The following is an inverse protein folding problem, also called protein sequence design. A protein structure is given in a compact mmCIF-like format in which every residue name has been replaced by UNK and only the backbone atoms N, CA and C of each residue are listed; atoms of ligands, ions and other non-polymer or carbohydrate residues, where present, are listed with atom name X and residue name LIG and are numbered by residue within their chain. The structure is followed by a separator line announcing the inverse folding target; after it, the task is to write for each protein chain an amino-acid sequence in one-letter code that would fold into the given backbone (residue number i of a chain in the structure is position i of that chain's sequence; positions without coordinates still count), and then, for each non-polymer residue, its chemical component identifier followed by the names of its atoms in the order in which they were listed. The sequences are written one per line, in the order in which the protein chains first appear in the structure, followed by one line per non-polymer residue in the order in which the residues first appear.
data_IF_203881759987
#
_entry.id   IF_203881759987
#
_cell.length_a   1.000
_cell.length_b   1.000
_cell.length_c   1.000
_cell.angle_alpha   90.00
_cell.angle_beta   90.00
_cell.angle_gamma   90.00
#
_symmetry.space_group_name_H-M   'P 1'
#
loop_
_entity.id
_entity.type
_entity.pdbx_description
1 polymer ?
#
# COMPACT_ATOMS: atom_id res chain seq x y z
N UNK A 1 15.02 7.30 42.71
CA UNK A 1 14.14 6.25 43.07
C UNK A 1 13.16 5.53 41.92
N UNK A 2 14.37 5.07 41.80
CA UNK A 2 13.44 3.96 40.30
C UNK A 2 12.21 3.12 40.80
N UNK A 3 11.13 3.55 40.60
CA UNK A 3 9.69 2.52 41.34
C UNK A 3 10.18 1.25 39.89
N UNK A 4 11.02 0.47 40.86
CA UNK A 4 10.42 -1.05 40.07
C UNK A 4 8.71 -1.46 40.23
N UNK A 5 8.00 -0.59 39.15
CA UNK A 5 6.41 -1.26 39.16
C UNK A 5 6.40 -2.57 39.00
N UNK A 6 6.06 -3.43 39.58
CA UNK A 6 5.56 -4.81 39.88
C UNK A 6 4.40 -4.41 38.57
N UNK A 7 4.57 -5.63 37.55
CA UNK A 7 3.59 -5.54 36.58
C UNK A 7 2.40 -6.26 36.77
N UNK A 8 1.21 -5.55 36.42
CA UNK A 8 0.34 -5.53 36.87
C UNK A 8 0.11 -7.06 36.79
N UNK A 9 -0.75 -7.87 37.26
CA UNK A 9 -1.85 -9.33 36.88
C UNK A 9 -1.64 -9.63 35.79
N UNK A 10 -2.47 -8.69 35.13
CA UNK A 10 -2.84 -8.82 33.39
C UNK A 10 -1.50 -8.77 32.94
N UNK A 11 -0.73 -7.82 33.11
CA UNK A 11 0.73 -7.98 31.89
C UNK A 11 1.27 -9.13 31.86
N UNK A 12 1.23 -9.88 33.52
CA UNK A 12 2.03 -11.21 33.11
C UNK A 12 1.08 -12.15 32.50
N UNK A 13 0.17 -12.35 32.53
CA UNK A 13 -1.10 -13.43 31.94
C UNK A 13 -0.72 -12.72 30.18
N UNK A 14 -0.53 -11.48 30.21
CA UNK A 14 -0.75 -11.14 28.44
C UNK A 14 1.11 -11.96 28.19
N UNK A 15 2.01 -11.22 28.90
CA UNK A 15 3.51 -12.00 28.46
C UNK A 15 4.19 -13.45 28.32
N UNK A 16 2.70 -14.41 29.37
CA UNK A 16 2.81 -15.87 29.16
C UNK A 16 1.78 -16.24 27.96
N UNK A 17 1.13 -15.40 27.73
CA UNK A 17 -0.09 -16.07 26.63
C UNK A 17 0.83 -15.98 25.29
N UNK A 18 1.37 -14.42 25.33
CA UNK A 18 2.35 -14.32 24.17
C UNK A 18 4.01 -15.55 23.79
N UNK A 19 4.01 -15.70 24.85
CA UNK A 19 5.28 -16.83 25.00
C UNK A 19 5.13 -18.08 24.45
N UNK A 20 3.84 -18.79 24.96
CA UNK A 20 3.51 -19.65 24.51
C UNK A 20 2.80 -19.78 22.74
N UNK A 21 2.04 -18.45 22.07
CA UNK A 21 1.74 -18.09 21.05
C UNK A 21 2.93 -18.05 20.10
N UNK A 22 4.18 -17.23 20.41
CA UNK A 22 5.61 -17.59 19.77
C UNK A 22 5.95 -19.09 19.15
N UNK A 23 5.67 -20.05 20.82
CA UNK A 23 6.25 -21.29 20.85
C UNK A 23 5.25 -21.77 19.98
N UNK A 24 4.00 -21.65 19.64
CA UNK A 24 2.91 -22.14 18.66
C UNK A 24 3.00 -21.86 17.39
N UNK A 25 3.76 -20.58 17.25
CA UNK A 25 3.89 -20.07 15.59
C UNK A 25 5.04 -20.90 14.86
N UNK A 26 5.92 -21.72 15.45
CA UNK A 26 7.15 -21.53 15.48
C UNK A 26 7.21 -22.88 15.10
N UNK A 27 6.55 -23.83 16.00
CA UNK A 27 6.77 -25.57 16.12
C UNK A 27 5.38 -25.27 14.65
N UNK A 28 4.26 -24.63 14.47
CA UNK A 28 4.02 -24.69 13.63
C UNK A 28 4.05 -25.10 12.44
N UNK A 29 5.49 -23.84 11.92
CA UNK A 29 6.15 -23.71 10.86
C UNK A 29 7.18 -24.62 10.57
N UNK A 30 7.72 -25.08 11.27
CA UNK A 30 8.74 -26.67 11.50
C UNK A 30 9.75 -25.73 11.77
N UNK A 31 9.83 -24.48 12.68
CA UNK A 31 11.56 -23.55 12.78
C UNK A 31 11.47 -24.20 14.15
N UNK A 32 13.08 -24.29 14.42
CA UNK A 32 13.50 -24.64 16.04
C UNK A 32 13.07 -23.17 16.60
N UNK A 33 12.56 -23.32 18.10
CA UNK A 33 12.09 -22.40 18.62
C UNK A 33 13.42 -21.61 19.42
N UNK A 34 13.25 -20.23 19.33
CA UNK A 34 14.06 -19.47 19.85
C UNK A 34 13.64 -18.94 21.03
N UNK A 35 14.79 -18.94 22.28
CA UNK A 35 14.83 -18.32 23.46
C UNK A 35 14.27 -16.38 23.25
N UNK A 36 13.12 -16.35 23.96
CA UNK A 36 12.63 -14.99 23.83
C UNK A 36 11.98 -14.06 24.86
N UNK A 37 12.76 -13.34 25.81
CA UNK A 37 12.27 -12.64 26.62
C UNK A 37 10.75 -12.20 26.42
N UNK A 38 9.80 -12.81 27.30
CA UNK A 38 8.34 -12.43 27.42
C UNK A 38 8.02 -11.09 27.33
N UNK A 39 8.71 -10.14 28.59
CA UNK A 39 8.31 -8.77 28.25
C UNK A 39 9.22 -7.89 26.70
N UNK A 40 10.25 -8.53 26.56
CA UNK A 40 10.44 -7.77 25.10
C UNK A 40 9.39 -8.48 23.91
N UNK A 41 9.45 -9.41 23.94
CA UNK A 41 8.15 -9.93 22.94
C UNK A 41 6.53 -8.88 23.44
N UNK A 42 6.53 -8.87 24.20
CA UNK A 42 5.02 -7.87 24.54
C UNK A 42 5.40 -6.68 23.88
N UNK A 43 6.63 -6.01 24.42
CA UNK A 43 6.77 -4.34 24.20
C UNK A 43 6.53 -4.50 22.47
N UNK A 44 7.18 -5.62 22.09
CA UNK A 44 7.65 -5.53 20.47
C UNK A 44 6.00 -5.99 19.87
N UNK A 45 5.45 -6.72 20.31
CA UNK A 45 3.56 -6.96 20.21
C UNK A 45 2.83 -5.42 20.31
N UNK A 46 2.82 -4.70 21.59
CA UNK A 46 2.15 -3.96 21.78
C UNK A 46 2.64 -2.42 20.57
N UNK A 47 3.82 -2.48 20.78
CA UNK A 47 4.00 -1.55 19.29
C UNK A 47 3.41 -1.96 17.88
N UNK A 48 3.64 -2.99 17.45
CA UNK A 48 3.82 -3.76 16.15
C UNK A 48 1.97 -3.52 16.26
N UNK A 49 0.75 -3.81 16.60
CA UNK A 49 -0.67 -3.49 16.75
C UNK A 49 -1.38 -2.50 17.17
N UNK A 50 -0.19 -1.36 17.17
CA UNK A 50 -0.65 0.07 18.42
C UNK A 50 -1.65 1.00 16.98
N UNK A 51 -0.75 0.79 15.67
CA UNK A 51 -1.19 1.09 14.62
C UNK A 51 -2.80 0.74 14.36
N UNK A 52 -3.09 -0.76 14.10
CA UNK A 52 -4.24 -0.81 14.47
C UNK A 52 -5.43 -0.60 15.68
N UNK A 53 -5.06 -0.85 16.65
CA UNK A 53 -5.78 -0.50 18.03
C UNK A 53 -5.92 0.84 16.85
N UNK A 54 -5.27 1.83 17.02
CA UNK A 54 -5.62 3.23 16.92
C UNK A 54 -6.57 3.27 15.63
N UNK A 55 -6.54 2.78 14.87
CA UNK A 55 -7.74 2.83 13.73
C UNK A 55 -9.36 2.66 14.34
N UNK A 56 -8.69 1.05 15.25
CA UNK A 56 -9.99 0.31 15.95
C UNK A 56 -10.49 1.71 16.85
N UNK A 57 -9.79 2.34 17.65
CA UNK A 57 -10.21 3.23 18.28
C UNK A 57 -11.27 4.49 17.53
N UNK A 58 -10.74 5.34 16.36
CA UNK A 58 -11.08 6.51 16.18
C UNK A 58 -12.38 5.19 15.41
N UNK A 59 -12.59 4.06 14.46
CA UNK A 59 -13.80 4.14 14.42
C UNK A 59 -14.50 3.68 15.75
N UNK A 60 -14.54 3.07 16.54
CA UNK A 60 -15.09 3.20 17.59
C UNK A 60 -15.64 4.68 18.33
N UNK A 61 -14.99 5.26 18.44
CA UNK A 61 -15.06 6.67 18.70
C UNK A 61 -16.61 7.46 17.71
N UNK A 62 -16.22 7.29 16.28
CA UNK A 62 -16.67 7.73 15.20
C UNK A 62 -18.40 6.84 15.38
N UNK A 63 -18.56 5.39 15.62
CA UNK A 63 -19.50 4.48 15.62
C UNK A 63 -20.13 4.79 16.77
N UNK A 64 -19.96 5.21 17.95
CA UNK A 64 -20.36 4.76 19.51
C UNK A 64 -20.91 6.57 19.80
N UNK A 65 -19.83 7.58 19.55
CA UNK A 65 -20.28 8.62 20.06
C UNK A 65 -19.14 8.90 21.61
N UNK A 66 -18.56 8.08 22.05
CA UNK A 66 -17.70 7.77 23.04
C UNK A 66 -16.77 8.62 23.20
N UNK A 67 -16.79 9.85 23.84
CA UNK A 67 -15.16 10.37 23.65
C UNK A 67 -13.99 9.97 24.41
N UNK A 68 -13.16 9.84 23.42
CA UNK A 68 -11.47 9.11 24.19
C UNK A 68 -10.97 9.76 25.09
N UNK A 69 -10.31 9.10 26.05
CA UNK A 69 -9.65 9.90 27.10
C UNK A 69 -8.63 10.67 27.17
N UNK A 70 -8.62 11.46 27.76
CA UNK A 70 -7.94 12.70 27.94
C UNK A 70 -6.24 12.04 27.69
N UNK A 71 -5.86 10.81 28.21
CA UNK A 71 -4.74 10.56 27.84
C UNK A 71 -4.22 10.12 26.57
N UNK A 72 -5.14 9.82 25.72
CA UNK A 72 -4.92 9.44 24.24
C UNK A 72 -5.04 10.68 23.88
N UNK A 73 -5.91 12.30 24.16
CA UNK A 73 -5.62 13.27 23.58
C UNK A 73 -4.44 13.62 23.56
N UNK A 74 -3.23 13.46 24.77
CA UNK A 74 -2.25 14.18 24.50
C UNK A 74 -1.33 13.28 23.72
N UNK A 75 -0.14 14.28 23.10
CA UNK A 75 1.20 13.58 22.42
C UNK A 75 2.02 12.73 23.30
N UNK A 76 1.37 11.29 23.41
CA UNK A 76 2.57 10.05 23.67
C UNK A 76 3.54 9.29 23.08
N UNK A 77 4.43 8.92 23.75
CA UNK A 77 4.90 7.95 23.08
C UNK A 77 4.20 6.81 22.54
N UNK A 78 4.50 5.89 21.63
CA UNK A 78 3.83 4.69 20.77
C UNK A 78 3.43 3.54 21.73
N UNK A 79 4.47 3.09 22.27
CA UNK A 79 4.23 2.40 23.35
C UNK A 79 3.89 2.50 24.92
N UNK A 80 3.05 3.92 25.35
CA UNK A 80 2.25 4.27 26.36
C UNK A 80 1.09 4.72 26.25
N UNK A 81 0.65 4.65 24.42
CA UNK A 81 -1.36 4.27 24.04
C UNK A 81 -1.20 2.94 24.37
N UNK A 82 -0.37 1.94 24.20
CA UNK A 82 -0.78 0.38 24.12
C UNK A 82 -2.29 0.19 25.11
N UNK A 83 -2.35 0.62 26.61
CA UNK A 83 -3.05 0.16 27.66
C UNK A 83 -4.23 0.90 27.11
N UNK A 84 -4.03 2.56 27.58
CA UNK A 84 -4.93 3.54 27.04
C UNK A 84 -6.01 3.25 25.84
N UNK A 85 -5.36 2.76 24.53
CA UNK A 85 -6.28 2.18 23.67
C UNK A 85 -7.27 0.57 23.73
N UNK A 86 -6.29 -0.28 24.64
CA UNK A 86 -7.17 -1.42 24.83
C UNK A 86 -8.18 -1.00 25.94
N UNK A 87 -8.17 -0.37 26.72
CA UNK A 87 -9.34 0.34 28.48
C UNK A 87 -10.03 1.04 27.64
N UNK A 88 -10.02 1.52 26.30
CA UNK A 88 -10.67 2.47 25.63
C UNK A 88 -11.82 1.35 24.99
N UNK A 89 -11.01 0.60 23.87
CA UNK A 89 -11.87 -0.42 23.23
C UNK A 89 -12.57 -1.74 24.24
N UNK A 90 -12.49 -1.54 25.22
CA UNK A 90 -13.38 -2.51 26.53
C UNK A 90 -12.49 -3.72 26.33
N UNK A 91 -11.23 -4.08 25.97
CA UNK A 91 -10.32 -5.06 25.89
C UNK A 91 -8.89 -5.11 27.28
N UNK A 92 -9.20 -6.03 27.78
CA UNK A 92 -8.22 -6.08 29.34
C UNK A 92 -6.79 -6.80 28.81
N UNK A 93 -6.34 -7.66 27.89
CA UNK A 93 -5.54 -7.52 27.30
C UNK A 93 -5.96 -8.34 25.76
N UNK A 94 -4.55 -8.69 24.80
CA UNK A 94 -5.09 -9.42 23.79
C UNK A 94 -5.01 -10.68 23.52
N UNK A 95 -4.98 -11.22 24.93
CA UNK A 95 -4.88 -12.61 25.68
C UNK A 95 -6.78 -13.33 24.34
N UNK A 96 -6.39 -14.10 24.14
CA UNK A 96 -7.56 -15.37 23.97
C UNK A 96 -7.46 -15.80 25.10
N UNK A 97 -8.73 -16.13 26.19
CA UNK A 97 -9.34 -16.89 26.94
C UNK A 97 -9.28 -18.16 26.46
N UNK A 98 -8.60 -19.16 27.88
CA UNK A 98 -8.58 -20.59 26.71
C UNK A 98 -9.59 -21.47 26.68
N UNK A 99 -10.82 -20.74 27.83
CA UNK A 99 -11.89 -21.40 27.72
C UNK A 99 -12.73 -21.07 26.70
N UNK A 100 -12.72 -20.62 25.17
CA UNK A 100 -13.34 -20.11 24.33
C UNK A 100 -12.56 -21.42 22.71
N UNK A 101 -14.39 -21.12 22.51
CA UNK A 101 -14.13 -21.71 21.14
C UNK A 101 -12.94 -20.70 19.97
N UNK A 102 -12.29 -20.02 20.81
CA UNK A 102 -11.30 -18.64 20.08
C UNK A 102 -10.31 -19.68 19.51
N UNK A 103 -10.08 -20.54 20.38
CA UNK A 103 -8.55 -21.30 20.81
C UNK A 103 -8.28 -21.98 19.39
N UNK A 104 -9.45 -22.98 19.16
CA UNK A 104 -9.12 -23.47 18.26
C UNK A 104 -9.26 -22.94 16.82
N UNK A 105 -10.25 -22.09 16.37
CA UNK A 105 -9.99 -21.13 15.40
C UNK A 105 -8.61 -20.22 15.58
N UNK A 106 -8.09 -19.80 16.53
CA UNK A 106 -6.95 -19.36 16.17
C UNK A 106 -5.30 -20.10 15.88
N UNK A 107 -5.75 -21.46 16.67
CA UNK A 107 -4.97 -22.63 16.30
C UNK A 107 -4.65 -22.89 14.65
N UNK A 108 -6.00 -22.79 13.55
CA UNK A 108 -6.16 -22.96 12.76
C UNK A 108 -6.06 -22.50 11.86
N UNK A 109 -5.84 -21.06 12.70
CA UNK A 109 -5.56 -19.95 11.55
C UNK A 109 -3.97 -19.47 11.63
N UNK A 110 -3.13 -19.70 12.83
CA UNK A 110 -1.70 -20.20 12.37
C UNK A 110 -1.48 -21.01 11.78
N UNK A 111 -1.87 -22.42 11.99
CA UNK A 111 -1.54 -23.71 10.82
C UNK A 111 -1.52 -23.58 9.58
N UNK A 112 -2.78 -22.27 9.10
CA UNK A 112 -2.92 -22.08 7.85
C UNK A 112 -2.17 -20.75 7.43
N UNK A 113 -1.77 -19.86 8.18
CA UNK A 113 -0.61 -18.87 7.47
C UNK A 113 0.78 -19.76 7.65
N UNK A 114 1.43 -20.51 8.69
CA UNK A 114 2.71 -21.31 8.67
C UNK A 114 2.48 -22.21 7.01
N UNK A 115 1.65 -22.52 6.51
CA UNK A 115 1.68 -23.52 5.53
C UNK A 115 1.92 -22.47 4.17
N UNK A 116 2.10 -21.12 4.41
CA UNK A 116 2.41 -20.00 3.27
C UNK A 116 3.59 -20.14 3.33
N UNK A 117 4.50 -20.33 1.87
CA UNK A 117 5.61 -20.85 1.29
C UNK A 117 6.72 -20.29 1.94
N UNK A 118 6.32 -18.83 2.07
CA UNK A 118 7.13 -17.50 2.49
C UNK A 118 7.40 -17.87 3.85
N UNK A 119 6.48 -18.54 4.55
CA UNK A 119 6.75 -17.78 6.38
C UNK A 119 7.37 -18.85 6.68
N UNK A 120 8.14 -20.20 6.92
CA UNK A 120 9.08 -21.13 7.26
C UNK A 120 9.88 -20.50 6.93
N UNK A 121 10.58 -20.18 5.62
CA UNK A 121 11.76 -19.54 5.30
C UNK A 121 12.06 -18.41 6.03
N UNK A 122 11.12 -17.24 6.16
CA UNK A 122 11.11 -16.05 7.03
C UNK A 122 11.47 -16.29 8.34
N UNK A 123 10.50 -16.93 9.29
CA UNK A 123 10.91 -17.40 10.85
C UNK A 123 12.36 -18.26 10.93
N UNK A 124 13.03 -18.67 10.09
CA UNK A 124 14.17 -19.19 9.99
C UNK A 124 15.31 -18.10 9.49
N UNK A 125 14.79 -16.64 9.54
CA UNK A 125 15.99 -15.86 9.32
C UNK A 125 16.09 -15.30 7.75
N UNK A 126 15.49 -15.95 6.83
CA UNK A 126 15.13 -15.48 5.53
C UNK A 126 14.69 -14.13 5.19
N UNK A 127 15.29 -13.10 4.44
CA UNK A 127 15.12 -11.79 3.91
C UNK A 127 14.18 -11.84 2.87
N UNK A 128 12.91 -12.42 2.98
CA UNK A 128 11.26 -12.22 2.65
C UNK A 128 10.70 -11.40 2.25
N UNK A 129 9.84 -10.75 1.42
CA UNK A 129 8.58 -9.73 1.76
C UNK A 129 7.67 -10.03 2.49
N UNK A 130 7.87 -10.18 3.79
CA UNK A 130 6.82 -9.80 4.70
C UNK A 130 5.99 -8.94 4.83
N UNK A 131 4.54 -8.86 4.81
CA UNK A 131 3.61 -7.74 5.39
C UNK A 131 4.01 -7.65 6.81
N UNK A 132 4.54 -5.96 6.64
CA UNK A 132 5.60 -5.13 7.49
C UNK A 132 4.38 -4.32 8.07
N UNK A 133 3.74 -4.42 9.62
CA UNK A 133 2.84 -3.34 10.18
C UNK A 133 3.34 -2.50 10.76
N UNK A 134 3.06 -1.26 10.72
CA UNK A 134 1.81 -0.46 10.77
C UNK A 134 2.10 -0.03 8.67
N UNK A 135 1.33 -0.79 8.05
CA UNK A 135 0.98 -0.42 6.26
C UNK A 135 1.47 0.93 6.24
N UNK A 136 2.84 1.09 5.53
CA UNK A 136 2.39 2.39 4.47
C UNK A 136 1.78 2.59 3.70
N UNK A 137 1.04 3.81 4.06
CA UNK A 137 -0.25 4.56 3.08
C UNK A 137 0.39 4.53 1.84
N UNK A 138 -0.44 3.96 1.09
CA UNK A 138 -0.32 3.45 -0.43
C UNK A 138 -0.05 4.83 -1.07
N UNK A 139 1.14 5.66 -1.32
CA UNK A 139 0.95 6.70 -1.87
C UNK A 139 1.88 6.56 -3.21
N UNK A 140 1.53 7.55 -4.19
CA UNK A 140 2.15 7.42 -5.25
C UNK A 140 3.56 8.04 -5.40
N UNK A 141 4.15 7.33 -6.24
CA UNK A 141 5.54 7.30 -6.20
C UNK A 141 6.31 8.95 -5.72
N UNK A 142 7.37 9.02 -5.72
CA UNK A 142 7.50 10.60 -5.34
C UNK A 142 8.60 10.66 -6.81
N UNK A 143 7.71 11.68 -7.62
CA UNK A 143 8.23 12.50 -8.77
C UNK A 143 9.77 13.20 -9.06
N UNK A 144 10.81 13.21 -9.90
CA UNK A 144 11.89 14.49 -9.93
C UNK A 144 11.25 15.51 -10.37
N UNK A 145 12.05 16.37 -9.17
CA UNK A 145 11.67 18.10 -9.76
C UNK A 145 11.74 18.21 -11.22
N UNK A 146 12.59 17.92 -11.85
CA UNK A 146 12.94 18.37 -13.57
C UNK A 146 12.70 16.64 -14.24
N UNK A 147 11.62 17.35 -15.52
CA UNK A 147 10.65 16.83 -16.33
C UNK A 147 11.81 15.90 -17.27
N UNK A 148 13.24 16.46 -17.13
CA UNK A 148 14.64 16.04 -18.33
C UNK A 148 14.80 14.43 -17.21
N UNK A 149 14.98 14.51 -15.85
CA UNK A 149 15.07 13.12 -15.71
C UNK A 149 14.07 12.38 -15.95
N UNK A 150 12.91 12.11 -16.52
CA UNK A 150 12.07 11.18 -16.57
C UNK A 150 12.40 10.86 -18.18
N UNK A 151 12.15 11.86 -19.01
CA UNK A 151 12.70 11.71 -19.66
C UNK A 151 14.47 10.92 -20.58
N UNK A 152 15.19 11.44 -19.49
CA UNK A 152 16.52 10.33 -19.74
C UNK A 152 16.20 9.10 -19.48
N UNK A 153 15.18 8.58 -18.02
CA UNK A 153 14.89 7.04 -17.63
C UNK A 153 14.62 6.69 -18.77
N UNK A 154 13.57 7.27 -19.33
CA UNK A 154 13.00 6.63 -20.65
C UNK A 154 13.48 6.41 -21.45
N UNK A 155 14.41 7.19 -22.07
CA UNK A 155 15.56 6.92 -22.83
C UNK A 155 16.00 5.55 -22.82
N UNK A 156 16.44 5.01 -21.92
CA UNK A 156 17.31 3.65 -21.54
C UNK A 156 16.23 2.46 -21.31
N UNK A 157 14.72 2.54 -21.75
CA UNK A 157 13.98 1.92 -21.64
C UNK A 157 13.68 1.20 -23.10
N UNK A 158 14.24 -0.11 -22.42
CA UNK A 158 13.80 -1.41 -23.82
C UNK A 158 12.75 -2.71 -23.30
N UNK A 159 11.93 -2.58 -24.85
CA UNK A 159 10.80 -3.28 -24.32
C UNK A 159 11.33 -4.59 -24.60
N UNK A 160 10.45 -5.17 -23.53
CA UNK A 160 11.26 -6.64 -23.14
C UNK A 160 10.57 -7.39 -24.33
N UNK A 161 9.49 -7.55 -25.29
CA UNK A 161 8.98 -8.52 -26.02
C UNK A 161 9.23 -8.17 -27.40
N UNK A 162 9.86 -7.28 -28.15
CA UNK A 162 10.36 -6.89 -28.83
C UNK A 162 11.90 -6.21 -28.97
N UNK A 163 12.55 -6.57 -30.36
CA UNK A 163 13.93 -6.47 -30.76
C UNK A 163 14.27 -5.06 -30.67
N UNK A 164 13.32 -3.83 -30.25
CA UNK A 164 13.46 -2.40 -30.49
C UNK A 164 13.04 -1.61 -29.20
N UNK A 165 12.91 -0.02 -30.01
CA UNK A 165 12.57 0.64 -28.65
C UNK A 165 10.96 0.62 -28.87
N UNK A 166 10.49 1.07 -27.24
CA UNK A 166 9.08 0.89 -26.88
C UNK A 166 8.79 2.67 -27.37
N UNK A 167 7.80 2.56 -28.74
CA UNK A 167 7.47 3.92 -29.03
C UNK A 167 7.08 4.93 -28.12
N UNK A 168 6.34 4.40 -26.80
CA UNK A 168 5.67 5.38 -26.18
C UNK A 168 5.42 4.32 -25.05
N UNK A 169 6.84 5.02 -23.80
CA UNK A 169 6.92 3.69 -22.36
C UNK A 169 5.82 4.76 -21.75
N UNK A 170 5.15 4.30 -21.05
CA UNK A 170 3.96 4.72 -19.41
C UNK A 170 4.30 4.67 -18.28
N UNK A 171 5.19 5.34 -17.47
CA UNK A 171 5.54 4.92 -16.05
C UNK A 171 4.01 4.66 -15.00
N UNK A 172 3.96 3.35 -14.13
CA UNK A 172 2.95 3.60 -13.89
C UNK A 172 3.48 4.74 -12.19
N UNK A 173 2.56 5.19 -11.48
CA UNK A 173 2.52 6.20 -10.69
C UNK A 173 3.12 5.31 -9.33
N UNK A 174 1.74 4.06 -9.50
CA UNK A 174 1.69 3.57 -7.85
C UNK A 174 3.28 2.66 -7.33
N UNK A 175 3.72 2.18 -8.59
CA UNK A 175 5.07 1.81 -8.27
C UNK A 175 6.14 2.26 -9.16
N UNK A 176 6.17 2.94 -9.87
CA UNK A 176 7.29 3.52 -11.03
C UNK A 176 8.00 2.14 -12.04
N UNK A 177 6.85 1.40 -12.31
CA UNK A 177 7.37 0.56 -13.33
C UNK A 177 7.29 1.18 -14.96
N UNK A 178 7.80 0.88 -15.58
CA UNK A 178 8.27 1.17 -16.78
C UNK A 178 7.55 0.50 -17.75
N UNK A 179 6.23 0.67 -19.24
CA UNK A 179 5.39 -0.30 -19.58
C UNK A 179 5.63 0.24 -20.83
N UNK A 180 5.07 -0.75 -21.77
CA UNK A 180 4.56 -0.25 -23.26
C UNK A 180 3.36 0.23 -23.31
N UNK A 181 3.06 0.97 -23.87
CA UNK A 181 1.87 2.13 -23.92
C UNK A 181 1.19 2.03 -25.31
N UNK A 182 -0.19 1.72 -25.79
CA UNK A 182 -0.81 2.15 -27.00
C UNK A 182 0.06 1.16 -27.78
N UNK A 183 0.69 0.19 -27.50
CA UNK A 183 1.29 -1.00 -28.59
C UNK A 183 1.45 -2.47 -28.31
N UNK A 184 1.54 -2.84 -29.54
CA UNK A 184 1.35 -4.39 -29.44
C UNK A 184 1.95 -5.34 -29.26
N UNK A 185 3.46 -4.53 -28.81
CA UNK A 185 4.52 -5.66 -28.33
C UNK A 185 4.47 -6.26 -26.76
N UNK A 186 3.66 -5.98 -26.34
CA UNK A 186 3.36 -6.17 -25.22
C UNK A 186 1.78 -6.66 -24.27
N UNK A 187 1.32 -7.10 -25.14
CA UNK A 187 -0.47 -7.48 -25.48
C UNK A 187 -0.29 -8.83 -23.95
N UNK A 188 -1.65 -8.75 -23.35
CA UNK A 188 -1.60 -10.24 -22.58
C UNK A 188 -2.93 -10.46 -23.15
N UNK A 189 -2.78 -12.13 -23.17
CA UNK A 189 -4.44 -12.61 -23.45
C UNK A 189 -4.92 -12.73 -22.18
N UNK A 190 -6.12 -11.97 -21.88
CA UNK A 190 -7.21 -12.42 -21.13
C UNK A 190 -8.35 -12.70 -21.10
N UNK A 191 -8.67 -14.21 -20.47
CA UNK A 191 -10.41 -14.51 -20.57
C UNK A 191 -11.08 -14.02 -20.26
N UNK A 192 -12.26 -14.10 -21.35
CA UNK A 192 -13.18 -13.12 -21.69
C UNK A 192 -13.49 -11.82 -22.29
N UNK A 193 -12.04 -11.43 -22.10
CA UNK A 193 -11.82 -10.00 -22.60
C UNK A 193 -10.91 -9.75 -24.08
N UNK A 194 -10.17 -10.97 -23.91
CA UNK A 194 -9.00 -10.79 -25.24
C UNK A 194 -7.81 -9.93 -25.16
N UNK A 195 -6.98 -9.30 -26.12
CA UNK A 195 -5.61 -9.17 -26.25
C UNK A 195 -6.06 -7.63 -25.39
N UNK A 196 -5.15 -7.25 -24.05
CA UNK A 196 -5.01 -6.07 -23.46
C UNK A 196 -3.78 -5.52 -23.84
N UNK A 197 -3.69 -4.25 -23.50
CA UNK A 197 -2.14 -3.82 -23.54
C UNK A 197 -1.68 -4.28 -22.30
N UNK A 198 0.06 -3.60 -22.03
CA UNK A 198 0.27 -3.82 -21.09
C UNK A 198 0.35 -2.54 -19.74
N UNK A 199 -0.15 -1.79 -20.00
CA UNK A 199 -0.62 -0.87 -18.64
C UNK A 199 -1.70 -1.51 -17.79
N UNK A 200 -2.77 -2.27 -18.89
CA UNK A 200 -3.85 -2.47 -18.47
C UNK A 200 -3.97 -3.52 -17.76
N UNK A 201 -3.11 -4.75 -18.06
CA UNK A 201 -2.27 -6.17 -17.48
C UNK A 201 -1.99 -5.73 -16.40
N UNK A 202 -0.64 -4.63 -16.10
CA UNK A 202 -0.60 -4.57 -14.87
C UNK A 202 -1.25 -3.86 -13.83
N UNK A 203 -2.26 -2.91 -14.08
CA UNK A 203 -3.58 -2.80 -13.52
C UNK A 203 -3.68 -3.95 -12.59
N UNK A 204 -3.96 -5.02 -13.15
CA UNK A 204 -4.52 -5.81 -12.43
C UNK A 204 -3.82 -6.99 -11.26
N UNK A 205 -1.82 -6.12 -11.12
CA UNK A 205 -1.82 -6.67 -10.16
C UNK A 205 -1.01 -5.80 -9.17
N UNK A 206 -1.14 -4.65 -9.98
CA UNK A 206 -0.63 -3.11 -9.18
C UNK A 206 -1.54 -2.41 -8.43
N UNK A 207 -2.41 -2.34 -8.90
CA UNK A 207 -3.92 -1.33 -8.60
C UNK A 207 -5.23 -1.91 -8.56
N UNK A 208 -5.16 -3.02 -8.28
CA UNK A 208 -6.71 -3.96 -8.46
C UNK A 208 -7.82 -3.52 -9.47
N UNK A 209 -6.79 -3.29 -10.76
CA UNK A 209 -7.92 -2.77 -11.65
C UNK A 209 -8.31 -1.03 -11.67
N UNK A 210 -7.35 -0.51 -11.10
CA UNK A 210 -7.36 1.08 -11.66
C UNK A 210 -5.87 1.52 -11.38
N UNK A 211 -5.15 2.43 -11.90
CA UNK A 211 -4.12 2.82 -12.43
C UNK A 211 -3.65 4.19 -12.37
N UNK A 212 -2.76 4.83 -11.95
CA UNK A 212 -1.91 6.32 -12.66
C UNK A 212 -1.17 5.81 -13.88
N UNK A 213 -1.10 6.43 -14.95
CA UNK A 213 -0.12 6.29 -15.54
C UNK A 213 0.33 7.51 -16.13
N UNK A 214 1.60 7.52 -16.15
CA UNK A 214 2.66 8.78 -17.22
C UNK A 214 3.10 8.54 -17.64
N UNK A 215 2.38 9.14 -19.48
CA UNK A 215 3.13 8.91 -20.51
C UNK A 215 4.28 10.11 -20.46
N UNK A 216 5.41 9.79 -20.53
CA UNK A 216 6.36 10.71 -20.17
C UNK A 216 6.59 11.68 -21.95
N UNK A 217 7.12 10.50 -22.92
CA UNK A 217 6.65 11.45 -24.30
C UNK A 217 5.80 12.11 -24.43
N UNK A 218 4.67 12.09 -24.18
CA UNK A 218 3.22 13.18 -24.38
C UNK A 218 3.40 13.92 -23.28
N UNK A 219 3.87 14.31 -22.01
CA UNK A 219 3.38 14.95 -20.78
C UNK A 219 2.25 14.95 -20.39
N UNK A 220 1.36 13.45 -20.24
CA UNK A 220 0.36 13.25 -20.51
C UNK A 220 -0.28 12.79 -18.91
N UNK A 221 -0.79 12.45 -18.22
CA UNK A 221 -1.10 11.34 -17.19
C UNK A 221 -2.68 10.32 -17.80
N UNK A 222 -2.88 9.40 -17.68
CA UNK A 222 -3.76 7.99 -17.66
C UNK A 222 -4.37 8.14 -16.53
N UNK A 223 -5.79 8.14 -16.61
CA UNK A 223 -5.73 7.69 -14.81
C UNK A 223 -7.18 6.00 -16.20
N UNK A 224 -6.76 4.94 -15.50
CA UNK A 224 -7.39 3.74 -15.92
C UNK A 224 -8.00 3.35 -14.56
N UNK A 225 -9.12 2.58 -15.56
CA UNK A 225 -10.49 1.89 -14.83
C UNK A 225 -10.56 0.83 -15.73
N UNK A 226 -10.79 -0.30 -14.80
CA UNK A 226 -11.41 -1.39 -15.28
C UNK A 226 -10.25 -1.47 -16.83
N UNK A 227 -10.58 -3.10 -17.01
CA UNK A 227 -9.32 -3.31 -18.07
C UNK A 227 -9.33 -3.05 -19.60
N UNK A 228 -10.14 -2.10 -19.42
CA UNK A 228 -10.57 -1.10 -21.07
C UNK A 228 -10.88 0.32 -20.90
N UNK A 229 -11.00 1.13 -19.64
CA UNK A 229 -11.72 2.50 -20.07
C UNK A 229 -10.72 3.15 -19.02
N UNK A 230 -10.65 4.56 -19.80
CA UNK A 230 -9.69 5.58 -19.09
C UNK A 230 -10.08 7.06 -19.25
N UNK A 231 -9.26 8.23 -18.80
CA UNK A 231 -9.75 9.08 -19.32
C UNK A 231 -7.97 10.09 -19.07
N UNK A 232 -8.23 11.12 -19.98
CA UNK A 232 -7.01 11.78 -19.86
C UNK A 232 -6.76 13.06 -18.90
N UNK A 233 -5.35 12.83 -17.70
CA UNK A 233 -5.72 14.29 -17.09
C UNK A 233 -4.00 15.04 -17.57
N UNK A 234 -4.65 16.39 -17.53
CA UNK A 234 -2.70 17.16 -16.99
C UNK A 234 -2.12 16.81 -16.30
N UNK A 235 -0.57 16.69 -17.16
CA UNK A 235 0.67 16.09 -15.98
C UNK A 235 0.92 17.20 -15.05
N UNK A 236 1.32 16.43 -13.77
CA UNK A 236 1.70 17.62 -12.82
C UNK A 236 2.99 18.37 -13.28
N UNK A 237 3.33 18.70 -13.96
CA UNK A 237 4.38 19.52 -14.78
C UNK A 237 4.35 21.05 -15.56
N UNK A 238 4.97 21.80 -15.19
CA UNK A 238 4.46 23.16 -15.73
C UNK A 238 6.09 24.06 -15.93
N UNK A 239 5.88 24.84 -17.17
CA UNK A 239 7.29 25.85 -17.58
C UNK A 239 7.44 26.91 -16.18
N UNK A 240 7.89 27.54 -16.38
CA UNK A 240 8.44 28.96 -15.85
C UNK A 240 7.23 29.33 -15.85
N UNK A 241 6.41 29.70 -16.55
CA UNK A 241 5.51 30.65 -16.59
C UNK A 241 4.25 30.19 -16.23
N UNK A 242 3.73 28.81 -15.61
CA UNK A 242 2.95 28.05 -15.16
C UNK A 242 1.99 27.09 -16.48
N UNK A 243 2.59 27.05 -17.80
CA UNK A 243 2.06 26.57 -18.77
C UNK A 243 2.56 25.15 -19.24
N UNK A 244 1.37 24.53 -19.37
CA UNK A 244 1.68 23.17 -19.72
C UNK A 244 2.54 22.95 -21.20
N UNK A 245 3.52 22.11 -21.05
CA UNK A 245 3.67 21.66 -22.71
C UNK A 245 3.27 19.87 -22.97
N UNK A 246 2.11 20.13 -23.30
CA UNK A 246 1.61 18.35 -23.93
C UNK A 246 2.34 18.09 -25.07
N UNK A 247 2.80 16.83 -25.07
CA UNK A 247 3.32 16.52 -26.47
C UNK A 247 4.61 17.17 -26.29
N UNK A 248 5.25 17.55 -25.30
CA UNK A 248 6.44 18.09 -25.02
C UNK A 248 7.27 19.28 -26.22
N UNK A 249 6.20 20.00 -27.03
CA UNK A 249 6.29 20.78 -28.44
C UNK A 249 7.03 21.79 -28.37
N UNK A 250 6.71 22.49 -27.61
CA UNK A 250 7.61 24.06 -26.80
C UNK A 250 9.33 23.25 -26.67
N UNK A 251 9.36 22.60 -26.06
CA UNK A 251 10.93 22.24 -25.53
C UNK A 251 11.01 22.87 -24.37
N UNK A 252 10.27 23.76 -23.71
CA UNK A 252 10.85 24.55 -22.57
C UNK A 252 11.61 23.21 -21.24
N UNK A 253 11.92 23.95 -20.33
CA UNK A 253 12.27 23.00 -19.37
C UNK A 253 10.70 22.82 -18.07
N UNK A 254 10.14 21.40 -17.49
CA UNK A 254 9.33 21.95 -17.01
C UNK A 254 9.70 21.69 -15.70
N UNK A 255 8.87 21.61 -14.74
CA UNK A 255 8.71 21.26 -13.28
C UNK A 255 7.60 20.97 -12.98
N UNK A 256 8.06 20.11 -11.60
CA UNK A 256 6.56 19.42 -10.81
C UNK A 256 6.00 20.74 -10.37
N UNK A 257 4.88 20.78 -10.54
CA UNK A 257 4.13 21.08 -10.03
C UNK A 257 3.10 20.30 -8.48
N UNK A 258 3.91 20.25 -7.28
CA UNK A 258 4.30 19.65 -6.79
C UNK A 258 2.19 19.77 -5.70
N UNK A 259 2.04 20.67 -5.44
CA UNK A 259 0.01 20.84 -5.59
C UNK A 259 -0.65 20.09 -6.63
N UNK A 260 -0.70 20.42 -7.93
CA UNK A 260 -1.63 19.68 -8.60
C UNK A 260 -1.10 18.11 -8.36
N UNK A 261 0.25 17.97 -7.90
CA UNK A 261 0.57 16.14 -7.66
C UNK A 261 0.06 15.37 -6.62
N UNK A 262 -0.28 16.53 -5.48
CA UNK A 262 -0.67 15.87 -4.14
C UNK A 262 -2.20 15.72 -4.53
N UNK A 263 -3.26 16.58 -5.51
CA UNK A 263 -4.46 16.15 -5.96
C UNK A 263 -4.76 14.88 -6.51
N UNK A 264 -3.69 14.69 -7.18
CA UNK A 264 -3.46 13.33 -7.70
C UNK A 264 -3.34 12.15 -6.74
N UNK A 265 -2.22 12.68 -5.75
CA UNK A 265 -2.15 11.47 -4.80
C UNK A 265 -3.38 11.49 -4.04
N UNK A 266 -4.03 12.59 -3.87
CA UNK A 266 -5.69 12.49 -2.98
C UNK A 266 -6.96 11.63 -3.50
N UNK A 267 -6.32 11.88 -4.78
CA UNK A 267 -7.66 10.78 -5.83
C UNK A 267 -7.18 9.54 -5.36
N UNK A 268 -5.69 9.28 -5.54
CA UNK A 268 -5.35 8.05 -5.89
C UNK A 268 -5.72 7.12 -4.38
N UNK A 269 -5.13 7.63 -3.09
CA UNK A 269 -5.58 7.50 -1.67
C UNK A 269 -6.91 7.55 -1.30
N UNK A 270 -7.98 8.03 -2.01
CA UNK A 270 -9.24 7.94 -1.97
C UNK A 270 -10.08 7.36 -2.66
N UNK A 271 -9.41 6.48 -3.27
CA UNK A 271 -9.78 5.32 -4.22
C UNK A 271 -10.70 6.18 -5.31
N UNK A 272 -10.62 7.75 -6.08
CA UNK A 272 -11.90 8.11 -6.59
C UNK A 272 -10.98 7.92 -7.87
N UNK A 273 -9.68 7.19 -8.31
CA UNK A 273 -9.98 6.93 -10.10
C UNK A 273 -11.54 6.73 -10.32
N UNK A 274 -12.01 5.69 -10.47
CA UNK A 274 -13.29 5.18 -11.00
C UNK A 274 -14.23 6.38 -11.63
N UNK A 275 -14.35 7.20 -10.14
CA UNK A 275 -15.26 8.42 -10.51
C UNK A 275 -15.20 9.22 -11.26
N UNK A 276 -13.72 9.51 -11.62
CA UNK A 276 -13.15 11.10 -12.02
C UNK A 276 -13.05 10.52 -13.74
N UNK A 277 -12.60 9.14 -13.66
CA UNK A 277 -13.09 8.86 -15.26
C UNK A 277 -14.55 8.38 -15.38
N UNK A 278 -15.06 8.44 -14.88
CA UNK A 278 -16.58 8.53 -15.50
C UNK A 278 -16.83 9.83 -15.67
N UNK A 279 -16.76 10.86 -14.46
CA UNK A 279 -17.44 12.09 -15.10
C UNK A 279 -16.67 12.38 -16.08
N UNK A 280 -15.28 12.49 -16.39
CA UNK A 280 -14.55 12.50 -17.79
C UNK A 280 -14.89 12.41 -18.66
N UNK A 281 -15.37 10.85 -19.04
CA UNK A 281 -16.06 9.85 -19.90
C UNK A 281 -17.18 10.79 -20.16
N UNK A 282 -17.93 10.98 -19.64
CA UNK A 282 -18.67 11.78 -20.04
C UNK A 282 -18.77 13.42 -20.49
N UNK A 283 -17.86 14.11 -20.08
CA UNK A 283 -17.48 15.53 -21.08
C UNK A 283 -16.58 14.85 -22.01
N UNK A 284 -16.60 14.20 -22.49
CA UNK A 284 -15.38 13.78 -23.70
C UNK A 284 -15.90 12.95 -25.13
N UNK A 285 -15.90 13.60 -25.87
CA UNK A 285 -16.49 12.82 -27.17
C UNK A 285 -14.75 12.40 -27.85
N UNK A 286 -14.02 11.61 -27.33
CA UNK A 286 -13.02 11.18 -28.08
C UNK A 286 -12.50 9.71 -27.87
N UNK A 287 -13.06 9.26 -29.01
CA UNK A 287 -12.45 7.45 -28.89
C UNK A 287 -11.03 7.44 -28.54
N UNK A 288 -10.76 7.72 -27.31
CA UNK A 288 -9.26 6.63 -27.11
C UNK A 288 -9.32 5.50 -26.69
N UNK A 289 -8.51 4.43 -27.84
CA UNK A 289 -8.13 2.92 -27.50
C UNK A 289 -7.57 2.39 -26.57
N UNK A 290 -8.62 2.46 -25.14
CA UNK A 290 -8.36 2.34 -23.75
C UNK A 290 -7.85 0.59 -23.93
N UNK A 291 -8.21 -0.01 -24.87
CA UNK A 291 -7.51 -1.63 -24.55
C UNK A 291 -6.48 -2.20 -24.79
N UNK A 292 -5.82 -1.18 -25.80
CA UNK A 292 -4.15 -1.14 -26.68
C UNK A 292 -3.23 -0.48 -25.60
N UNK A 293 -4.23 0.08 -24.05
CA UNK A 293 -2.84 0.60 -23.69
C UNK A 293 -2.45 -0.33 -22.15
#
# INVERSE_FOLDING_TARGET
METDDEPAAGDQDEQQWLAELYTLVRSAAGVEVADVSPPLLRQYVAGAVTPFLRCCALYFHFLTGVRAPDELLQPLPLAAQYPHLLRYLGLDSLCVPQATDCQSVLQDLIAKWCRHPDIGPYLAGSRGPIVRYPLSVNTLIPLPVDFSELINKVSDFTCPSSDGESRVPAMCLACGELLCSQSYCCQVQVEHIGQIGACNAHLMRCGAGSGVMLRIRECRVHLLVNKVRGASVPPPYVDKFGEMDQGLNRGNPLTLWREQYDKLNRLWIAHGIPEEVTRLMEDSFSQTDWQNL
#
